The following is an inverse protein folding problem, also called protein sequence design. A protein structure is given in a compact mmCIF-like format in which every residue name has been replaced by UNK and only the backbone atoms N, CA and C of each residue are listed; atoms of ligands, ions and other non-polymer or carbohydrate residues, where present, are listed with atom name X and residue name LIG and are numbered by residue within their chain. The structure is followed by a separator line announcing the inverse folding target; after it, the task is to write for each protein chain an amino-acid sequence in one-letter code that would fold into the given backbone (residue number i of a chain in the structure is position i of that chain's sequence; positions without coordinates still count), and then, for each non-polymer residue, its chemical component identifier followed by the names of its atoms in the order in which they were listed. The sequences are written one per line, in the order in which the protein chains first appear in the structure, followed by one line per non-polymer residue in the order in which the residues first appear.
data_IF_562045132212
#
_entry.id   IF_562045132212
#
_cell.length_a   1.000
_cell.length_b   1.000
_cell.length_c   1.000
_cell.angle_alpha   90.00
_cell.angle_beta   90.00
_cell.angle_gamma   90.00
#
_symmetry.space_group_name_H-M   'P 1'
#
loop_
_entity.id
_entity.type
_entity.pdbx_description
1 polymer ?
#
# COMPACT_ATOMS: atom_id res chain seq x y z
N UNK A 1 -1.15 -12.03 -11.35
CA UNK A 1 -1.03 -10.62 -10.09
C UNK A 1 -2.02 -10.59 -9.27
N UNK A 2 -1.18 -10.20 -8.13
CA UNK A 2 -2.29 -10.22 -7.26
C UNK A 2 -3.11 -8.65 -6.89
N UNK A 3 -4.49 -8.72 -6.27
CA UNK A 3 -4.95 -7.51 -6.41
C UNK A 3 -4.44 -6.34 -5.61
N UNK A 4 -3.87 -6.06 -4.55
CA UNK A 4 -2.96 -5.48 -4.34
C UNK A 4 -1.67 -5.17 -5.41
N UNK A 5 -1.20 -5.83 -5.33
CA UNK A 5 -0.25 -5.34 -6.71
C UNK A 5 -0.52 -4.85 -7.97
N UNK A 6 -1.65 -5.24 -8.52
CA UNK A 6 -2.66 -4.38 -9.80
C UNK A 6 -3.04 -2.93 -9.39
N UNK A 7 -3.46 -3.02 -7.85
CA UNK A 7 -3.76 -1.70 -7.30
C UNK A 7 -2.35 -1.09 -7.13
N UNK A 8 -1.51 -1.00 -6.55
CA UNK A 8 -0.20 0.18 -6.82
C UNK A 8 0.40 -0.11 -8.39
N UNK A 9 0.50 -1.34 -8.99
CA UNK A 9 0.44 -0.59 -10.57
C UNK A 9 -0.38 0.17 -10.90
N UNK A 10 -1.44 0.30 -10.55
CA UNK A 10 -2.75 1.20 -11.06
C UNK A 10 -1.96 2.82 -11.01
N UNK A 11 -1.57 2.76 -9.75
CA UNK A 11 -1.31 3.81 -9.03
C UNK A 11 -0.07 4.50 -9.54
N UNK A 12 1.09 3.96 -9.37
CA UNK A 12 1.95 4.61 -10.50
C UNK A 12 1.79 4.59 -11.53
N UNK A 13 1.16 3.94 -12.78
CA UNK A 13 0.97 4.13 -13.76
C UNK A 13 0.27 5.47 -13.95
N UNK A 14 -1.25 5.97 -13.08
CA UNK A 14 -1.35 7.33 -13.04
C UNK A 14 -0.30 8.45 -12.80
N UNK A 15 0.60 8.03 -12.00
CA UNK A 15 1.56 9.33 -11.64
C UNK A 15 2.66 9.18 -12.35
N UNK A 16 3.11 8.28 -12.75
CA UNK A 16 3.99 8.52 -14.12
C UNK A 16 3.83 8.68 -15.50
N UNK A 17 2.57 8.91 -15.51
CA UNK A 17 1.47 8.96 -16.69
C UNK A 17 2.00 7.89 -17.83
N UNK A 18 2.74 6.73 -17.41
CA UNK A 18 3.63 5.86 -18.57
C UNK A 18 3.32 4.26 -17.84
N UNK A 19 3.02 2.99 -18.88
CA UNK A 19 3.19 1.86 -18.12
C UNK A 19 4.89 1.58 -17.85
N UNK A 20 5.62 2.26 -19.54
CA UNK A 20 6.74 1.33 -19.39
C UNK A 20 7.45 2.04 -17.58
N UNK A 21 7.33 2.96 -17.65
CA UNK A 21 8.32 3.49 -16.35
C UNK A 21 7.30 2.94 -14.94
N UNK A 22 6.67 2.89 -15.01
CA UNK A 22 5.95 1.87 -13.73
C UNK A 22 6.14 0.33 -14.15
N UNK A 23 6.08 -0.23 -14.99
CA UNK A 23 6.72 -1.50 -15.24
C UNK A 23 7.79 -1.56 -14.73
N UNK A 24 9.06 -0.77 -15.52
CA UNK A 24 10.61 -0.49 -14.71
C UNK A 24 10.17 -0.63 -13.64
N UNK A 25 9.40 0.06 -12.65
CA UNK A 25 9.47 0.48 -11.17
C UNK A 25 9.49 -0.62 -10.14
N UNK A 26 8.51 -1.64 -10.46
CA UNK A 26 7.46 -2.69 -10.35
C UNK A 26 8.80 -4.06 -10.59
N UNK A 27 9.35 -3.98 -11.57
CA UNK A 27 10.26 -4.69 -12.22
C UNK A 27 9.65 -6.18 -12.80
N UNK A 28 8.40 -5.95 -13.19
CA UNK A 28 7.45 -5.76 -14.36
C UNK A 28 7.75 -5.70 -15.79
N UNK A 29 7.22 -6.68 -16.83
CA UNK A 29 7.48 -6.35 -18.15
C UNK A 29 6.41 -5.35 -18.81
N UNK A 30 6.81 -4.38 -19.37
CA UNK A 30 5.35 -3.61 -19.84
C UNK A 30 4.10 -4.32 -20.71
N UNK A 31 4.28 -5.54 -21.17
CA UNK A 31 2.99 -6.34 -21.74
C UNK A 31 2.09 -6.42 -20.61
N UNK A 32 3.13 -7.35 -19.47
CA UNK A 32 2.54 -7.64 -18.72
C UNK A 32 1.42 -6.88 -17.00
N UNK A 33 2.08 -5.22 -17.22
CA UNK A 33 0.91 -4.41 -16.85
C UNK A 33 0.16 -3.72 -17.76
N UNK A 34 0.27 -3.59 -18.85
CA UNK A 34 -0.70 -2.95 -19.35
C UNK A 34 -1.66 -3.97 -19.83
N UNK A 35 -1.66 -5.26 -19.40
CA UNK A 35 -2.46 -6.55 -19.28
C UNK A 35 -2.96 -6.71 -18.11
N UNK A 36 -2.71 -6.42 -16.73
CA UNK A 36 -3.36 -6.74 -15.62
C UNK A 36 -4.40 -5.00 -15.83
N UNK A 37 -3.63 -4.22 -16.21
CA UNK A 37 -4.52 -2.93 -15.98
C UNK A 37 -6.04 -3.14 -17.25
N UNK A 38 -5.73 -3.29 -17.98
CA UNK A 38 -6.67 -4.27 -18.84
C UNK A 38 -7.80 -5.35 -18.30
N UNK A 39 -6.87 -6.03 -17.49
CA UNK A 39 -7.91 -7.07 -16.53
C UNK A 39 -8.73 -6.32 -15.44
N UNK A 40 -8.36 -5.28 -15.10
CA UNK A 40 -9.01 -4.51 -13.68
C UNK A 40 -10.21 -3.89 -14.60
N UNK A 41 -9.76 -2.91 -15.70
CA UNK A 41 -10.80 -2.33 -16.35
C UNK A 41 -12.12 -3.66 -16.76
N UNK A 42 -11.92 -4.69 -17.48
CA UNK A 42 -12.67 -5.55 -17.94
C UNK A 42 -13.09 -6.21 -15.90
N UNK A 43 -12.99 -6.07 -14.99
CA UNK A 43 -13.23 -6.32 -14.03
C UNK A 43 -14.48 -5.46 -13.53
N UNK A 44 -14.19 -4.29 -13.65
CA UNK A 44 -14.70 -2.92 -12.96
C UNK A 44 -15.83 -2.69 -14.42
N UNK A 45 -16.03 -3.42 -15.25
CA UNK A 45 -17.07 -3.27 -16.57
C UNK A 45 -16.40 -1.14 -16.93
N UNK A 46 -15.30 -1.08 -16.53
CA UNK A 46 -15.25 0.98 -16.99
C UNK A 46 -13.81 1.16 -17.83
N UNK A 47 -13.53 2.33 -18.33
CA UNK A 47 -12.04 2.13 -18.56
C UNK A 47 -11.90 3.57 -17.94
N UNK A 48 -10.31 3.22 -17.50
CA UNK A 48 -10.01 3.83 -16.30
C UNK A 48 -8.42 4.89 -16.78
N UNK A 49 -8.30 4.29 -18.32
CA UNK A 49 -7.39 5.18 -18.66
C UNK A 49 -7.46 5.40 -20.44
N UNK A 50 -6.96 6.98 -20.81
CA UNK A 50 -6.72 6.87 -22.13
C UNK A 50 -5.27 6.79 -22.53
N UNK A 51 -5.21 6.69 -23.49
CA UNK A 51 -3.80 5.73 -23.82
C UNK A 51 -4.04 6.92 -25.47
N UNK A 52 -2.54 7.72 -25.52
CA UNK A 52 -2.15 8.42 -26.79
C UNK A 52 -0.71 7.93 -26.92
N UNK A 53 -0.11 8.84 -27.91
CA UNK A 53 1.31 8.75 -28.49
C UNK A 53 1.69 9.86 -27.06
N UNK A 54 1.14 10.36 -26.43
CA UNK A 54 2.10 11.64 -25.59
C UNK A 54 1.85 10.85 -24.23
N UNK A 55 1.48 9.18 -23.92
CA UNK A 55 1.20 8.89 -22.85
C UNK A 55 0.13 8.62 -22.44
N UNK A 56 -0.03 8.23 -20.99
CA UNK A 56 -1.02 7.70 -20.29
C UNK A 56 -2.18 8.68 -19.58
N UNK A 57 -3.30 8.93 -19.71
CA UNK A 57 -4.02 10.04 -18.40
C UNK A 57 -5.39 9.15 -18.17
N UNK A 58 -6.00 9.24 -16.33
CA UNK A 58 -7.00 8.87 -16.08
C UNK A 58 -8.13 9.22 -16.76
N UNK A 59 -9.47 8.71 -17.46
CA UNK A 59 -10.61 8.89 -17.31
C UNK A 59 -11.84 9.35 -15.90
N UNK A 60 -12.58 10.04 -16.19
CA UNK A 60 -12.72 10.42 -14.87
C UNK A 60 -13.25 9.67 -14.05
N UNK A 61 -13.34 8.36 -14.60
CA UNK A 61 -13.86 7.19 -13.65
C UNK A 61 -12.40 6.94 -12.93
N UNK A 62 -11.43 6.93 -13.99
CA UNK A 62 -9.74 6.13 -13.80
C UNK A 62 -9.23 7.27 -12.41
N UNK A 63 -9.65 8.49 -12.28
CA UNK A 63 -9.28 9.43 -11.76
C UNK A 63 -10.36 9.00 -10.03
N UNK A 64 -11.08 9.03 -10.34
CA UNK A 64 -12.04 8.65 -8.61
C UNK A 64 -11.87 7.57 -8.04
N UNK A 65 -11.36 6.42 -8.76
CA UNK A 65 -10.99 5.13 -8.68
C UNK A 65 -9.39 5.20 -8.35
N UNK A 66 -8.67 6.20 -8.77
CA UNK A 66 -7.26 6.15 -8.76
C UNK A 66 -7.34 6.89 -7.29
N UNK A 67 -8.40 7.86 -6.58
CA UNK A 67 -8.03 8.34 -5.33
C UNK A 67 -8.25 6.99 -4.17
N UNK A 68 -9.03 6.13 -4.77
CA UNK A 68 -9.51 5.29 -3.82
C UNK A 68 -8.31 4.40 -3.54
N UNK A 69 -7.74 3.96 -5.04
CA UNK A 69 -6.46 3.17 -4.87
C UNK A 69 -5.24 3.70 -4.10
N UNK A 70 -5.18 5.04 -4.39
CA UNK A 70 -4.04 5.77 -3.73
C UNK A 70 -4.11 5.42 -2.15
N UNK A 71 -5.41 5.96 -1.16
CA UNK A 71 -5.58 5.30 -0.25
C UNK A 71 -5.32 4.32 0.40
N UNK A 72 -5.75 3.16 -0.67
CA UNK A 72 -5.52 1.76 0.08
C UNK A 72 -3.97 1.31 0.11
N UNK A 73 -3.36 1.72 -1.18
CA UNK A 73 -2.09 1.49 -1.48
C UNK A 73 -1.07 2.42 0.22
N UNK A 74 -1.30 3.69 0.43
CA UNK A 74 -1.09 3.93 1.46
C UNK A 74 -1.21 3.84 2.53
N UNK A 75 -2.12 3.25 3.11
CA UNK A 75 -2.82 1.76 4.48
C UNK A 75 -1.57 0.59 4.33
N UNK A 76 -1.50 0.26 3.09
CA UNK A 76 -0.96 -1.24 3.34
C UNK A 76 0.65 -0.93 3.59
N UNK A 77 1.02 0.14 3.03
CA UNK A 77 2.77 1.02 3.37
C UNK A 77 2.69 1.17 5.10
N UNK A 78 1.66 2.28 5.33
CA UNK A 78 1.73 2.11 6.97
C UNK A 78 1.40 0.98 7.59
N UNK A 79 0.78 -0.24 7.58
CA UNK A 79 0.56 -0.83 7.89
C UNK A 79 1.52 -1.99 8.02
N UNK A 80 2.36 -2.30 7.29
CA UNK A 80 4.06 -3.02 6.96
C UNK A 80 4.73 -1.91 7.51
N UNK A 81 5.09 -0.74 7.21
CA UNK A 81 6.02 0.52 8.21
C UNK A 81 5.53 -0.17 10.37
N UNK A 82 4.63 -0.26 10.18
CA UNK A 82 3.58 -0.78 11.74
C UNK A 82 4.57 -1.34 12.45
N UNK A 83 4.16 -2.70 11.28
CA UNK A 83 4.61 -4.12 11.62
C UNK A 83 6.19 -4.83 11.82
N UNK A 84 6.93 -3.73 10.80
CA UNK A 84 8.68 -3.83 10.63
C UNK A 84 8.95 -3.16 11.86
N UNK A 85 8.40 -1.73 12.46
CA UNK A 85 8.84 -1.29 13.67
C UNK A 85 8.51 -1.71 14.88
N UNK A 86 7.36 -2.29 14.88
CA UNK A 86 7.42 -3.22 16.42
C UNK A 86 7.79 -4.74 16.25
N UNK A 87 8.28 -5.16 15.09
CA UNK A 87 9.65 -6.07 15.79
C UNK A 87 10.33 -5.79 15.41
N UNK A 88 10.94 -4.72 15.24
CA UNK A 88 12.30 -3.89 15.42
C UNK A 88 12.59 -3.71 16.96
N UNK A 89 11.32 -3.11 17.00
CA UNK A 89 11.61 -2.52 19.00
C UNK A 89 11.69 -4.18 19.90
N UNK A 90 10.58 -5.00 19.27
CA UNK A 90 10.69 -6.65 20.05
C UNK A 90 12.42 -6.79 20.24
N UNK A 91 12.94 -7.27 19.19
CA UNK A 91 13.99 -7.67 18.72
C UNK A 91 14.95 -6.75 19.98
N UNK A 92 14.87 -5.66 19.51
CA UNK A 92 16.02 -4.95 20.29
C UNK A 92 15.70 -4.79 22.04
N UNK A 93 14.43 -5.01 22.59
CA UNK A 93 13.88 -5.53 23.65
C UNK A 93 14.50 -6.31 24.25
N UNK A 94 14.73 -7.47 23.45
CA UNK A 94 15.27 -8.87 23.70
C UNK A 94 16.71 -8.80 23.77
N UNK A 95 17.54 -8.03 22.88
CA UNK A 95 18.98 -7.83 23.18
C UNK A 95 19.56 -7.67 24.06
N UNK A 96 18.53 -6.59 24.51
CA UNK A 96 19.14 -5.68 25.91
C UNK A 96 18.89 -6.56 26.85
N UNK A 97 18.47 -7.45 26.87
CA UNK A 97 17.94 -8.89 28.43
C UNK A 97 17.19 -7.65 29.07
N UNK A 98 15.83 -7.37 28.43
CA UNK A 98 15.24 -6.09 29.37
C UNK A 98 14.43 -6.66 30.87
N UNK A 99 14.12 -5.81 31.85
CA UNK A 99 13.28 -5.54 32.45
C UNK A 99 12.00 -6.09 31.93
N UNK A 100 10.68 -6.34 32.57
CA UNK A 100 9.22 -6.15 32.02
C UNK A 100 8.87 -4.65 32.01
N UNK A 101 9.84 -3.46 32.70
CA UNK A 101 9.55 -1.93 32.63
C UNK A 101 10.14 -1.92 31.40
N UNK A 102 10.95 -2.09 30.75
CA UNK A 102 12.01 -1.48 29.15
C UNK A 102 10.40 -2.19 28.32
N UNK A 103 10.01 -3.74 28.48
CA UNK A 103 8.61 -3.70 27.30
C UNK A 103 7.77 -3.13 27.51
N UNK A 104 7.47 -2.69 28.65
CA UNK A 104 6.58 -1.77 28.52
C UNK A 104 6.63 -0.40 27.94
N UNK A 105 7.51 0.17 28.25
CA UNK A 105 7.81 1.59 27.86
C UNK A 105 8.14 1.33 26.47
N UNK A 106 8.27 -0.02 25.67
CA UNK A 106 8.57 0.49 24.19
C UNK A 106 7.26 0.18 23.15
N UNK A 107 6.76 -0.92 24.45
CA UNK A 107 5.42 -1.33 23.23
C UNK A 107 4.19 -1.44 23.88
N UNK A 108 4.14 -0.38 24.24
CA UNK A 108 2.63 0.19 24.94
C UNK A 108 2.38 1.62 24.07
N UNK A 109 3.72 2.86 23.83
CA UNK A 109 3.46 3.79 23.08
C UNK A 109 3.09 3.35 21.46
N UNK A 110 3.62 2.21 21.04
CA UNK A 110 3.91 1.86 19.65
C UNK A 110 2.58 0.94 19.43
N UNK A 111 1.63 0.37 20.20
CA UNK A 111 0.45 -0.65 20.47
C UNK A 111 -0.71 1.17 20.32
N UNK A 112 -0.35 1.87 21.30
CA UNK A 112 -1.47 3.48 21.01
C UNK A 112 -1.21 3.93 19.90
N UNK A 113 -0.06 4.31 19.21
CA UNK A 113 -0.05 4.48 18.06
C UNK A 113 -0.91 3.91 17.08
N UNK A 114 -0.84 2.59 16.61
CA UNK A 114 -1.65 2.05 15.96
C UNK A 114 -2.76 2.04 16.39
N UNK A 115 -3.29 2.00 17.48
CA UNK A 115 -4.95 2.42 17.62
C UNK A 115 -5.51 3.77 17.32
N UNK A 116 -4.50 4.73 17.50
CA UNK A 116 -4.79 5.86 16.68
C UNK A 116 -5.09 5.86 15.11
N UNK A 117 -3.96 4.98 14.59
CA UNK A 117 -4.19 4.99 13.10
C UNK A 117 -5.11 4.27 12.71
N UNK A 118 -5.76 3.36 13.36
CA UNK A 118 -6.73 2.52 13.22
C UNK A 118 -8.00 2.66 14.41
N UNK A 119 -8.68 3.75 13.95
CA UNK A 119 -9.72 4.19 15.36
C UNK A 119 -10.96 3.19 15.17
N UNK A 120 -11.10 2.34 14.03
CA UNK A 120 -12.39 1.48 13.66
C UNK A 120 -11.81 0.06 14.09
N UNK A 121 -10.68 -0.15 14.11
CA UNK A 121 -10.32 -1.49 15.02
C UNK A 121 -10.05 -1.62 16.49
N UNK A 122 -11.10 -2.24 16.73
CA UNK A 122 -11.19 -2.03 18.66
C UNK A 122 -10.72 -3.46 18.58
N UNK A 123 -9.17 -3.04 18.90
CA UNK A 123 -8.25 -4.01 19.39
C UNK A 123 -8.21 -4.26 20.81
N UNK A 124 -8.99 -5.32 21.60
CA UNK A 124 -9.28 -5.56 22.95
C UNK A 124 -7.88 -6.22 23.34
N UNK A 125 -7.41 -5.22 23.90
CA UNK A 125 -6.01 -5.20 24.69
C UNK A 125 -5.95 -5.08 26.23
N UNK A 126 -6.44 -6.95 26.37
CA UNK A 126 -6.41 -7.61 27.76
C UNK A 126 -4.80 -7.42 27.98
N UNK A 127 -4.06 -6.67 28.76
CA UNK A 127 -3.38 -6.59 29.11
C UNK A 127 -3.51 -7.18 30.77
#
# INVERSE_FOLDING_TARGET
MERLQAIRLFVRVVDLGSFSKAAAELGIGQPAATKQVRRMEAQLGARLLHRSTHGVTPTEIGLLYYEKCKLIAHHIEEAESVATLLQTQVQGALRINTSVAFGRRVLAPLVMQFMRMTPQLHIDLSC
#
